data_IF_195252779751
#
_entry.id   IF_195252779751
#
_cell.length_a   1.000
_cell.length_b   1.000
_cell.length_c   1.000
_cell.angle_alpha   90.00
_cell.angle_beta   90.00
_cell.angle_gamma   90.00
#
_symmetry.space_group_name_H-M   'P 1'
#
loop_
_entity.id
_entity.type
_entity.pdbx_description
1 polymer ?
#
# COMPACT_ATOMS: atom_id res chain seq x y z
N UNK A 1 52.67 34.31 33.05
CA UNK A 1 52.21 34.30 31.41
C UNK A 1 51.65 33.08 30.82
N UNK A 2 50.13 32.38 31.09
CA UNK A 2 49.56 31.42 30.61
C UNK A 2 49.28 31.59 29.02
N UNK A 3 50.00 30.29 28.05
CA UNK A 3 49.19 29.83 26.88
C UNK A 3 47.87 29.96 26.81
N UNK A 4 47.18 30.57 25.94
CA UNK A 4 45.91 30.36 25.12
C UNK A 4 46.15 29.18 24.47
N UNK A 5 45.38 27.75 24.48
CA UNK A 5 45.36 27.08 23.65
C UNK A 5 44.55 27.65 22.85
N UNK A 6 44.39 27.95 21.39
CA UNK A 6 43.14 27.86 20.44
C UNK A 6 42.99 26.47 20.04
N UNK A 7 41.68 26.70 20.63
CA UNK A 7 40.22 25.72 20.13
C UNK A 7 40.57 25.85 18.85
N UNK A 8 40.71 24.23 17.79
CA UNK A 8 40.98 24.29 16.31
C UNK A 8 39.36 24.28 15.82
N UNK A 9 39.00 25.41 15.35
CA UNK A 9 37.87 25.39 14.83
C UNK A 9 37.90 24.54 13.71
N UNK A 10 36.47 23.30 14.24
CA UNK A 10 35.88 22.39 13.63
C UNK A 10 35.04 22.94 12.40
N UNK A 11 35.56 22.25 11.21
CA UNK A 11 34.41 22.24 9.87
C UNK A 11 33.34 21.81 10.47
N UNK A 12 32.25 23.03 10.30
CA UNK A 12 30.88 22.63 10.69
C UNK A 12 30.54 22.30 9.45
N UNK A 13 30.09 20.85 9.12
CA UNK A 13 29.51 20.08 7.91
C UNK A 13 28.43 20.62 7.54
N UNK A 14 27.88 21.69 6.78
CA UNK A 14 26.56 21.82 6.80
C UNK A 14 25.93 20.44 5.90
N UNK A 15 25.09 19.65 6.55
CA UNK A 15 24.32 18.58 5.67
C UNK A 15 23.63 19.27 4.70
N UNK A 16 24.19 18.46 3.63
CA UNK A 16 23.74 18.75 1.80
C UNK A 16 22.12 18.81 2.18
N UNK A 17 21.36 19.56 1.25
CA UNK A 17 19.81 19.51 1.15
C UNK A 17 19.11 18.62 1.91
N UNK A 18 17.96 18.86 2.13
CA UNK A 18 17.14 18.15 3.39
C UNK A 18 16.25 16.72 2.81
N UNK A 19 16.78 16.75 1.49
CA UNK A 19 15.50 15.19 0.55
C UNK A 19 16.10 14.48 0.93
N UNK A 20 16.67 13.65 1.54
CA UNK A 20 17.52 12.41 1.69
C UNK A 20 17.65 12.20 3.43
N UNK A 21 17.31 12.39 4.21
CA UNK A 21 17.03 12.02 5.76
C UNK A 21 16.75 10.61 5.55
N UNK A 22 17.97 8.81 6.35
CA UNK A 22 17.83 8.00 6.22
C UNK A 22 16.00 7.82 6.74
N UNK A 23 16.01 8.10 7.49
CA UNK A 23 14.46 7.71 8.65
C UNK A 23 13.15 8.39 7.07
N UNK A 24 13.12 9.29 6.55
CA UNK A 24 12.25 9.67 5.80
C UNK A 24 11.79 8.68 4.43
N UNK A 25 13.44 7.73 4.04
CA UNK A 25 13.27 7.05 3.06
C UNK A 25 13.04 5.36 3.60
N UNK A 26 13.34 5.76 4.97
CA UNK A 26 12.91 4.16 5.76
C UNK A 26 11.14 4.07 5.88
N UNK A 27 10.79 5.29 6.26
CA UNK A 27 9.46 5.65 6.60
C UNK A 27 8.37 5.22 5.28
N UNK A 28 9.02 5.82 3.94
CA UNK A 28 8.32 5.37 2.38
C UNK A 28 8.48 4.21 2.09
N UNK A 29 9.73 3.65 2.53
CA UNK A 29 9.47 2.08 2.00
C UNK A 29 8.98 0.75 2.65
N UNK A 30 8.50 1.31 4.34
CA UNK A 30 7.62 0.87 4.84
C UNK A 30 6.11 1.14 4.73
N UNK A 31 5.45 2.49 4.27
CA UNK A 31 4.29 3.30 3.66
C UNK A 31 4.23 2.09 2.79
N UNK A 32 4.97 2.05 1.60
CA UNK A 32 4.66 1.30 0.72
C UNK A 32 4.69 -0.33 0.63
N UNK A 33 5.75 -1.34 1.25
CA UNK A 33 5.21 -2.45 1.95
C UNK A 33 4.20 -2.25 2.58
N UNK A 34 3.23 -1.52 3.68
CA UNK A 34 2.04 -1.56 3.82
C UNK A 34 1.05 -1.66 2.67
N UNK A 35 1.35 -0.74 2.14
CA UNK A 35 0.42 -0.95 0.64
C UNK A 35 -0.35 -2.30 -0.02
N UNK A 36 1.43 -2.32 -0.23
CA UNK A 36 1.55 -4.09 -1.07
C UNK A 36 1.05 -5.28 -0.26
N UNK A 37 1.15 -5.15 0.97
CA UNK A 37 0.75 -5.90 1.79
C UNK A 37 -1.00 -6.25 1.81
N UNK A 38 -1.05 -5.09 2.38
CA UNK A 38 -2.71 -4.89 2.71
C UNK A 38 -3.69 -5.33 0.75
N UNK A 39 -2.74 -4.92 0.04
CA UNK A 39 -3.28 -5.48 -1.87
C UNK A 39 -3.40 -7.05 -2.05
N UNK A 40 -2.03 -7.84 -1.35
CA UNK A 40 -2.12 -9.08 -1.16
C UNK A 40 -3.32 -9.78 -0.11
N UNK A 41 -3.31 -9.51 0.94
CA UNK A 41 -4.38 -9.67 1.93
C UNK A 41 -5.82 -9.58 1.16
N UNK A 42 -6.27 -8.47 0.75
CA UNK A 42 -7.51 -8.36 0.03
C UNK A 42 -7.57 -9.46 -1.49
N UNK A 43 -6.57 -9.40 -1.94
CA UNK A 43 -6.49 -10.38 -2.89
C UNK A 43 -7.06 -12.11 -2.81
N UNK A 44 -6.03 -12.43 -1.49
CA UNK A 44 -6.62 -13.28 -1.06
C UNK A 44 -7.53 -13.68 -0.13
N UNK A 45 -8.59 -12.53 0.50
CA UNK A 45 -10.03 -12.61 1.01
C UNK A 45 -11.06 -12.84 -0.35
N UNK A 46 -10.57 -12.06 -2.00
CA UNK A 46 -11.56 -11.68 -2.52
C UNK A 46 -11.54 -13.04 -3.74
N UNK A 47 -10.46 -13.57 -3.76
CA UNK A 47 -9.99 -14.85 -4.17
C UNK A 47 -11.10 -16.28 -3.38
N UNK A 48 -10.90 -16.19 -2.04
CA UNK A 48 -11.46 -17.15 -1.40
C UNK A 48 -13.10 -16.78 -1.26
N UNK A 49 -13.49 -15.08 -1.39
CA UNK A 49 -15.21 -15.31 -1.63
C UNK A 49 -15.33 -15.45 -2.72
N UNK A 50 -14.80 -15.26 -4.33
CA UNK A 50 -15.19 -15.85 -5.55
C UNK A 50 -15.57 -17.68 -5.80
N UNK A 51 -14.44 -17.88 -4.57
CA UNK A 51 -14.76 -19.18 -5.47
C UNK A 51 -15.33 -20.14 -4.48
N UNK A 52 -15.84 -19.50 -3.11
CA UNK A 52 -17.27 -19.80 -2.99
C UNK A 52 -18.32 -19.01 -3.44
N UNK A 53 -18.39 -18.35 -3.84
CA UNK A 53 -19.96 -18.08 -4.50
C UNK A 53 -20.09 -18.82 -5.80
N UNK A 54 -18.41 -19.61 -6.97
CA UNK A 54 -18.48 -20.21 -7.89
C UNK A 54 -19.00 -21.73 -7.50
N UNK A 55 -18.65 -21.95 -6.02
CA UNK A 55 -19.17 -23.25 -5.67
C UNK A 55 -20.65 -23.13 -5.06
N UNK A 56 -21.08 -22.61 -4.79
CA UNK A 56 -22.41 -22.33 -4.29
C UNK A 56 -23.44 -22.16 -5.73
N UNK A 57 -22.84 -21.27 -7.54
CA UNK A 57 -23.56 -21.53 -8.06
C UNK A 57 -23.59 -23.15 -8.85
N UNK A 58 -22.62 -23.47 -8.32
CA UNK A 58 -22.25 -25.14 -9.39
C UNK A 58 -23.38 -26.00 -8.24
N UNK A 59 -23.33 -25.83 -7.03
CA UNK A 59 -24.24 -26.31 -6.39
C UNK A 59 -25.91 -26.19 -6.03
N UNK A 60 -26.25 -25.39 -6.69
CA UNK A 60 -27.68 -24.80 -6.65
C UNK A 60 -28.51 -25.35 -7.21
N UNK A 61 -29.31 -25.48 -6.54
CA UNK A 61 -30.72 -26.16 -6.96
C UNK A 61 -31.89 -25.79 -7.55
N UNK A 62 -32.07 -24.35 -7.60
CA UNK A 62 -33.01 -23.88 -8.06
C UNK A 62 -32.16 -22.61 -8.79
N UNK A 63 -32.84 -21.70 -9.71
CA UNK A 63 -32.27 -20.73 -10.34
C UNK A 63 -32.27 -19.46 -9.87
N UNK A 64 -33.29 -19.58 -8.84
CA UNK A 64 -32.80 -18.61 -8.23
C UNK A 64 -31.71 -18.44 -7.31
N UNK A 65 -31.13 -19.66 -6.53
CA UNK A 65 -30.20 -19.54 -5.62
C UNK A 65 -29.07 -19.73 -6.91
N UNK A 66 -29.33 -19.89 -8.25
CA UNK A 66 -27.91 -19.64 -9.03
C UNK A 66 -28.16 -17.94 -9.59
N UNK A 67 -28.91 -17.10 -9.65
CA UNK A 67 -29.16 -16.14 -9.58
C UNK A 67 -28.52 -15.28 -8.37
N UNK A 68 -28.39 -15.85 -7.26
CA UNK A 68 -28.08 -15.11 -5.97
C UNK A 68 -26.53 -15.14 -5.99
N UNK A 69 -26.13 -16.76 -6.60
CA UNK A 69 -24.20 -16.92 -5.98
C UNK A 69 -23.83 -15.86 -6.95
N UNK A 70 -24.37 -15.88 -8.63
CA UNK A 70 -23.81 -14.95 -9.91
C UNK A 70 -23.98 -13.47 -9.29
N UNK A 71 -24.95 -12.84 -8.57
CA UNK A 71 -25.20 -11.98 -7.85
C UNK A 71 -23.99 -11.66 -6.42
N UNK A 72 -23.68 -12.70 -5.81
CA UNK A 72 -22.76 -12.74 -5.67
C UNK A 72 -20.68 -12.40 -6.21
N UNK A 73 -20.80 -12.97 -7.26
CA UNK A 73 -19.83 -13.03 -7.75
C UNK A 73 -19.57 -11.68 -8.26
N UNK A 74 -20.45 -10.81 -8.65
CA UNK A 74 -20.69 -9.90 -9.15
C UNK A 74 -19.97 -8.30 -7.69
N UNK A 75 -20.50 -8.90 -6.69
CA UNK A 75 -20.51 -7.87 -6.19
C UNK A 75 -18.66 -7.97 -5.46
N UNK A 76 -18.23 -9.14 -5.31
CA UNK A 76 -16.64 -9.26 -5.40
C UNK A 76 -16.31 -8.75 -6.56
N UNK A 77 -16.21 -8.70 -7.56
CA UNK A 77 -15.53 -7.73 -8.56
C UNK A 77 -15.65 -6.85 -8.47
N UNK A 78 -16.71 -5.98 -8.14
CA UNK A 78 -16.90 -4.69 -7.62
C UNK A 78 -15.77 -4.03 -6.95
N UNK A 79 -15.93 -5.03 -5.30
CA UNK A 79 -15.05 -5.30 -4.15
C UNK A 79 -13.73 -4.85 -4.57
N UNK A 80 -13.22 -5.78 -5.64
CA UNK A 80 -12.07 -5.87 -6.20
C UNK A 80 -11.68 -4.50 -6.80
N UNK A 81 -12.27 -3.74 -7.90
CA UNK A 81 -12.34 -2.72 -8.63
C UNK A 81 -12.28 -1.22 -7.50
N UNK A 82 -12.46 -2.07 -6.63
CA UNK A 82 -12.33 -0.58 -4.95
C UNK A 82 -10.95 -0.81 -5.25
N UNK A 83 -10.62 -2.17 -4.05
CA UNK A 83 -9.56 -2.17 -3.64
C UNK A 83 -8.57 -1.78 -4.36
N UNK A 84 -8.73 -1.85 -6.07
CA UNK A 84 -7.44 -1.80 -6.81
C UNK A 84 -7.38 -0.09 -7.29
N UNK A 85 -8.56 0.72 -7.11
CA UNK A 85 -8.86 1.97 -7.16
C UNK A 85 -8.57 2.75 -5.72
N UNK A 86 -8.67 1.80 -4.89
CA UNK A 86 -7.61 2.62 -3.06
C UNK A 86 -6.43 2.32 -3.31
N UNK A 87 -6.22 1.35 -3.82
CA UNK A 87 -4.69 1.27 -3.89
C UNK A 87 -3.95 1.97 -4.91
N UNK A 88 -4.44 2.47 -6.18
CA UNK A 88 -3.83 3.14 -6.96
C UNK A 88 -3.72 4.36 -6.19
N UNK A 89 -4.74 5.12 -5.48
CA UNK A 89 -4.87 6.58 -5.08
C UNK A 89 -3.44 6.54 -4.00
N UNK A 90 -3.31 5.65 -3.11
CA UNK A 90 -2.28 5.36 -1.83
C UNK A 90 -1.04 5.08 -2.84
N UNK A 91 -0.68 4.57 -3.71
CA UNK A 91 0.58 4.70 -4.28
C UNK A 91 0.65 6.04 -5.02
N UNK A 92 -0.53 6.14 -5.93
CA UNK A 92 -0.07 8.09 -6.36
C UNK A 92 0.41 9.14 -5.12
N UNK A 93 -0.21 8.91 -4.61
CA UNK A 93 0.17 9.78 -3.06
C UNK A 93 1.36 9.58 -2.38
N UNK A 94 1.98 8.15 -2.53
CA UNK A 94 3.19 7.95 -2.08
C UNK A 94 4.55 8.77 -3.07
N UNK A 95 4.03 8.47 -4.34
CA UNK A 95 4.64 9.13 -5.56
C UNK A 95 4.41 10.23 -5.36
N UNK A 96 3.61 10.98 -5.31
CA UNK A 96 3.92 12.61 -5.30
C UNK A 96 4.50 13.07 -3.97
N UNK A 97 4.31 12.41 -3.09
CA UNK A 97 5.08 12.66 -1.55
C UNK A 97 6.88 12.84 -1.72
N UNK A 98 7.26 12.05 -3.34
CA UNK A 98 8.94 11.76 -3.70
C UNK A 98 8.64 13.13 -4.84
N UNK A 99 7.75 13.49 -5.43
CA UNK A 99 8.16 14.64 -6.56
C UNK A 99 7.94 13.64 -8.04
N UNK A 100 7.35 12.64 -8.09
CA UNK A 100 7.20 11.44 -9.04
C UNK A 100 6.05 11.55 -9.60
N UNK A 101 5.11 12.55 -9.30
CA UNK A 101 3.57 12.42 -9.40
C UNK A 101 3.63 13.36 -10.87
#
# INVERSE_FOLDING_TARGET
MPARVKAASRPAVTLGEPRLRPEAIRAHIEATRSVIRSLDEARVALSAHAAAAERRAAEAESDCERVGAVLETYRVEGALDDVLRGTLRQVTALMEARGLG
#
